data_IF_080577792157
#
_entry.id   IF_080577792157
#
_cell.length_a   1.000
_cell.length_b   1.000
_cell.length_c   1.000
_cell.angle_alpha   90.00
_cell.angle_beta   90.00
_cell.angle_gamma   90.00
#
_symmetry.space_group_name_H-M   'P 1'
#
loop_
_entity.id
_entity.type
_entity.pdbx_description
1 polymer ?
#
# COMPACT_ATOMS: atom_id res chain seq x y z
N UNK A 1 24.25 -7.28 -9.54
CA UNK A 1 23.60 -6.78 -8.11
C UNK A 1 23.09 -8.19 -7.87
N UNK A 2 22.86 -9.21 -8.48
CA UNK A 2 22.81 -10.47 -8.37
C UNK A 2 24.04 -11.93 -7.98
N UNK A 3 24.88 -10.92 -8.72
CA UNK A 3 26.40 -11.56 -8.97
C UNK A 3 27.08 -12.04 -7.54
N UNK A 4 26.57 -10.93 -6.36
CA UNK A 4 27.44 -11.35 -5.24
C UNK A 4 26.46 -12.86 -4.12
N UNK A 5 25.62 -13.28 -4.41
CA UNK A 5 24.40 -13.90 -3.56
C UNK A 5 24.46 -15.26 -3.95
N UNK A 6 24.13 -15.45 -5.68
CA UNK A 6 24.26 -16.60 -5.91
C UNK A 6 24.94 -17.67 -6.75
N UNK A 7 25.22 -18.64 -7.12
CA UNK A 7 26.05 -18.81 -7.90
C UNK A 7 25.21 -19.10 -9.39
N UNK A 8 25.92 -18.45 -10.08
CA UNK A 8 25.72 -17.85 -11.37
C UNK A 8 25.46 -19.32 -12.20
N UNK A 9 24.31 -19.93 -12.45
CA UNK A 9 23.91 -20.43 -14.03
C UNK A 9 23.09 -19.29 -14.95
N UNK A 10 23.62 -19.05 -15.55
CA UNK A 10 23.53 -17.52 -16.85
C UNK A 10 21.85 -18.26 -17.37
N UNK A 11 21.67 -19.62 -17.39
CA UNK A 11 20.52 -19.93 -17.91
C UNK A 11 19.55 -19.92 -16.83
N UNK A 12 19.23 -19.81 -15.33
CA UNK A 12 18.69 -19.46 -14.97
C UNK A 12 18.51 -17.64 -14.55
N UNK A 13 19.22 -17.18 -14.84
CA UNK A 13 19.65 -15.33 -14.76
C UNK A 13 18.60 -15.47 -15.67
N UNK A 14 18.92 -15.82 -17.18
CA UNK A 14 17.39 -14.85 -18.31
C UNK A 14 16.01 -15.70 -18.13
N UNK A 15 15.73 -16.76 -17.48
CA UNK A 15 14.47 -17.00 -17.59
C UNK A 15 14.41 -16.05 -16.37
N UNK A 16 14.70 -15.75 -15.10
CA UNK A 16 14.54 -14.52 -14.17
C UNK A 16 14.15 -13.94 -14.97
N UNK A 17 14.96 -12.89 -15.78
CA UNK A 17 14.92 -12.00 -15.82
C UNK A 17 13.81 -11.97 -17.23
N UNK A 18 13.44 -12.68 -17.98
CA UNK A 18 12.16 -13.14 -18.56
C UNK A 18 11.38 -12.81 -18.27
N UNK A 19 10.88 -13.60 -16.96
CA UNK A 19 9.64 -13.60 -15.89
C UNK A 19 9.33 -12.14 -15.23
N UNK A 20 10.47 -11.33 -14.61
CA UNK A 20 10.60 -10.12 -14.61
C UNK A 20 10.17 -9.02 -15.49
N UNK A 21 10.37 -8.97 -17.15
CA UNK A 21 9.71 -8.71 -17.65
C UNK A 21 8.30 -8.49 -17.88
N UNK A 22 7.52 -9.97 -17.63
CA UNK A 22 5.74 -9.85 -17.52
C UNK A 22 5.60 -9.29 -16.62
N UNK A 23 6.52 -9.49 -15.38
CA UNK A 23 5.69 -8.74 -14.27
C UNK A 23 5.51 -7.28 -14.49
N UNK A 24 4.57 -6.69 -15.01
CA UNK A 24 3.98 -5.65 -14.93
C UNK A 24 3.03 -5.29 -13.71
N UNK A 25 2.88 -4.06 -13.09
CA UNK A 25 1.57 -3.95 -12.49
C UNK A 25 0.76 -2.42 -12.81
N UNK A 26 -0.16 -2.15 -13.09
CA UNK A 26 -1.09 -1.67 -13.48
C UNK A 26 -1.04 -0.59 -12.51
N UNK A 27 -0.73 0.93 -12.77
CA UNK A 27 -0.75 1.87 -11.83
C UNK A 27 -1.66 3.12 -12.41
N UNK A 28 -2.68 2.51 -12.95
CA UNK A 28 -3.79 3.30 -13.44
C UNK A 28 -3.52 4.83 -14.19
N UNK A 29 -4.05 5.49 -13.80
CA UNK A 29 -4.28 7.03 -14.29
C UNK A 29 -4.07 8.25 -13.38
N UNK A 30 -4.00 8.98 -13.68
CA UNK A 30 -4.45 10.04 -12.53
C UNK A 30 -5.63 10.75 -12.66
N UNK A 31 -6.35 11.29 -11.71
CA UNK A 31 -7.47 12.25 -12.09
C UNK A 31 -6.92 13.72 -11.71
N UNK A 32 -6.87 14.56 -12.93
CA UNK A 32 -6.88 15.73 -13.29
C UNK A 32 -7.54 16.44 -11.95
N UNK A 33 -6.42 17.27 -11.63
CA UNK A 33 -6.75 18.40 -10.68
C UNK A 33 -7.47 17.69 -9.06
N UNK A 34 -7.25 16.54 -8.69
CA UNK A 34 -7.49 16.03 -7.42
C UNK A 34 -6.30 15.31 -6.78
N UNK A 35 -5.16 16.17 -6.71
CA UNK A 35 -4.18 15.45 -6.28
C UNK A 35 -3.86 16.34 -5.15
N UNK A 36 -3.84 16.20 -3.67
CA UNK A 36 -3.31 16.79 -2.62
C UNK A 36 -1.85 16.38 -2.28
N UNK A 37 -1.24 17.25 -1.66
CA UNK A 37 0.41 16.74 -1.00
C UNK A 37 0.52 15.70 -0.44
N UNK A 38 -0.33 15.09 0.53
CA UNK A 38 -0.48 14.18 1.23
C UNK A 38 -0.52 12.78 0.84
N UNK A 39 -1.26 12.77 -0.61
CA UNK A 39 -1.27 11.87 -1.64
C UNK A 39 -0.22 11.61 -2.56
N UNK A 40 0.46 12.77 -3.01
CA UNK A 40 1.82 12.78 -3.34
C UNK A 40 2.89 12.01 -2.70
N UNK A 41 2.99 12.01 -0.93
CA UNK A 41 3.37 11.52 -0.35
C UNK A 41 3.10 10.43 -0.27
N UNK A 42 2.35 9.50 -0.02
CA UNK A 42 2.43 8.46 -0.54
C UNK A 42 2.16 7.29 -1.56
N UNK A 43 1.65 8.08 -2.47
CA UNK A 43 2.27 7.72 -3.94
C UNK A 43 3.53 7.29 -4.14
N UNK A 44 4.58 8.34 -3.36
CA UNK A 44 5.90 8.38 -4.12
C UNK A 44 6.49 7.02 -3.03
N UNK A 45 5.88 6.46 -1.46
CA UNK A 45 5.93 5.58 -0.72
C UNK A 45 5.73 4.37 -1.49
N UNK A 46 4.41 4.21 -2.14
CA UNK A 46 3.98 3.08 -2.99
C UNK A 46 5.13 2.67 -4.06
N UNK A 47 5.91 3.68 -4.72
CA UNK A 47 6.72 4.17 -6.03
C UNK A 47 8.20 3.10 -5.34
N UNK A 48 8.70 3.57 -4.20
CA UNK A 48 9.79 2.67 -3.41
C UNK A 48 9.57 1.39 -3.17
N UNK A 49 8.25 1.27 -2.60
CA UNK A 49 7.24 -0.28 -2.01
C UNK A 49 7.82 -0.35 -3.43
N UNK A 50 6.71 -0.48 -4.81
CA UNK A 50 6.72 -1.30 -5.70
C UNK A 50 8.56 -1.61 -6.06
N UNK A 51 9.22 -0.86 -5.86
CA UNK A 51 10.94 -1.27 -6.05
C UNK A 51 11.16 -2.18 -5.30
N UNK A 52 11.12 -1.95 -3.66
CA UNK A 52 11.44 -3.23 -3.15
C UNK A 52 10.81 -4.51 -3.30
N UNK A 53 9.56 -4.72 -3.44
CA UNK A 53 8.78 -5.59 -3.81
C UNK A 53 9.17 -6.18 -5.07
N UNK A 54 9.37 -5.47 -6.20
CA UNK A 54 10.38 -5.78 -7.56
C UNK A 54 11.35 -6.86 -7.11
N UNK A 55 12.79 -6.18 -6.28
CA UNK A 55 14.00 -6.84 -5.81
C UNK A 55 13.90 -7.32 -4.57
N UNK A 56 13.48 -7.61 -4.06
CA UNK A 56 13.88 -7.66 -2.40
C UNK A 56 12.03 -9.11 -2.20
N UNK A 57 11.67 -9.40 -3.42
CA UNK A 57 9.86 -10.24 -3.22
C UNK A 57 10.26 -11.12 -4.45
N UNK A 58 10.20 -10.68 -5.46
CA UNK A 58 9.41 -11.18 -7.17
C UNK A 58 11.00 -11.91 -6.92
N UNK A 59 11.52 -11.23 -7.14
CA UNK A 59 13.29 -11.60 -7.73
C UNK A 59 13.87 -12.78 -7.53
N UNK A 60 13.68 -12.85 -5.86
CA UNK A 60 13.92 -14.11 -5.16
C UNK A 60 13.28 -15.07 -5.31
N UNK A 61 11.82 -14.80 -5.75
CA UNK A 61 10.82 -15.86 -5.54
C UNK A 61 11.11 -16.54 -7.10
N UNK A 62 10.94 -15.67 -8.19
CA UNK A 62 11.22 -15.98 -9.35
C UNK A 62 12.76 -17.08 -9.98
N UNK A 63 13.53 -16.79 -8.76
CA UNK A 63 14.86 -17.36 -8.57
C UNK A 63 15.01 -18.67 -8.09
N UNK A 64 13.87 -19.01 -6.81
CA UNK A 64 13.73 -19.84 -6.61
C UNK A 64 12.89 -21.24 -7.12
N UNK A 65 11.54 -20.49 -8.44
CA UNK A 65 10.77 -21.19 -8.84
C UNK A 65 12.43 -21.85 -10.21
N UNK A 66 13.18 -20.63 -10.55
CA UNK A 66 13.74 -20.95 -11.71
C UNK A 66 14.64 -22.24 -11.25
N UNK A 67 15.40 -22.36 -9.92
CA UNK A 67 15.84 -23.15 -9.39
C UNK A 67 14.99 -24.91 -9.22
N UNK A 68 14.39 -24.94 -8.84
CA UNK A 68 13.31 -25.92 -8.78
C UNK A 68 12.71 -26.70 -9.99
N UNK A 69 13.16 -25.69 -11.25
CA UNK A 69 13.40 -26.38 -12.72
C UNK A 69 14.41 -27.41 -13.52
N UNK A 70 15.53 -26.50 -12.56
CA UNK A 70 16.81 -27.08 -12.93
C UNK A 70 17.26 -28.09 -12.26
N UNK A 71 17.20 -29.38 -12.67
CA UNK A 71 17.42 -30.58 -12.13
C UNK A 71 19.28 -30.98 -12.40
N UNK A 72 19.67 -31.23 -11.75
CA UNK A 72 19.83 -32.30 -10.07
C UNK A 72 20.18 -30.64 -9.22
N UNK A 73 19.22 -29.56 -8.58
CA UNK A 73 19.76 -28.56 -7.62
C UNK A 73 19.90 -29.13 -6.63
N UNK A 74 21.12 -28.68 -5.96
CA UNK A 74 21.10 -29.42 -4.55
C UNK A 74 19.87 -28.80 -3.16
N UNK A 75 19.45 -30.09 -2.20
CA UNK A 75 18.23 -30.19 -1.31
C UNK A 75 17.90 -28.50 -0.99
N UNK A 76 19.52 -28.33 -0.09
CA UNK A 76 19.58 -27.30 0.75
C UNK A 76 19.39 -25.78 0.23
N UNK A 77 19.82 -25.55 -0.86
CA UNK A 77 19.87 -25.17 -2.12
C UNK A 77 18.44 -23.95 -1.61
N UNK A 78 17.79 -25.30 -2.52
CA UNK A 78 15.87 -25.16 -2.74
C UNK A 78 15.43 -24.99 -1.30
N UNK A 79 15.65 -25.55 -0.32
CA UNK A 79 15.06 -25.30 1.28
C UNK A 79 15.56 -23.89 1.65
N UNK A 80 16.95 -23.80 1.27
CA UNK A 80 16.77 -22.28 1.98
C UNK A 80 16.10 -20.83 1.10
N UNK A 81 16.20 -21.17 -0.47
CA UNK A 81 15.42 -20.25 -1.24
C UNK A 81 14.06 -20.38 -1.28
N UNK A 82 13.05 -21.40 -0.81
CA UNK A 82 12.43 -21.60 -0.19
C UNK A 82 11.56 -20.54 0.76
N UNK A 83 12.74 -21.18 2.05
CA UNK A 83 12.38 -20.28 3.18
C UNK A 83 12.43 -18.96 2.87
N UNK A 84 13.48 -18.32 2.37
CA UNK A 84 13.72 -16.98 2.37
C UNK A 84 12.57 -16.45 1.27
N UNK A 85 11.82 -17.30 0.12
CA UNK A 85 10.99 -16.70 -0.57
C UNK A 85 9.34 -16.54 -0.11
N UNK A 86 9.43 -17.39 1.37
CA UNK A 86 8.04 -17.75 2.32
C UNK A 86 7.76 -16.58 2.95
N UNK A 87 9.24 -16.15 3.61
CA UNK A 87 9.48 -14.75 4.64
C UNK A 87 9.22 -13.47 3.85
N UNK A 88 9.56 -13.65 2.76
CA UNK A 88 9.60 -12.30 1.50
C UNK A 88 8.48 -11.96 1.41
N UNK A 89 7.50 -13.15 1.10
CA UNK A 89 6.57 -13.25 0.23
C UNK A 89 4.84 -12.24 1.78
N UNK A 90 5.24 -13.09 2.46
CA UNK A 90 4.59 -12.91 3.71
C UNK A 90 4.52 -11.52 3.71
N UNK A 91 6.09 -11.06 4.65
CA UNK A 91 6.06 -9.55 4.69
C UNK A 91 5.63 -8.63 3.77
N UNK A 92 5.29 -8.94 2.68
CA UNK A 92 4.72 -7.48 1.82
C UNK A 92 3.42 -7.16 2.35
N UNK A 93 2.37 -8.07 3.23
CA UNK A 93 1.26 -7.76 3.20
C UNK A 93 1.49 -6.82 4.94
N UNK A 94 2.83 -6.83 5.88
CA UNK A 94 2.90 -6.17 6.50
C UNK A 94 3.45 -4.99 6.34
N UNK A 95 4.61 -4.72 5.29
CA UNK A 95 4.76 -3.36 4.44
C UNK A 95 3.54 -2.57 4.19
N UNK A 96 2.52 -2.99 2.89
CA UNK A 96 1.32 -2.73 2.05
C UNK A 96 0.54 -2.07 3.11
N UNK A 97 0.25 -2.86 4.41
CA UNK A 97 -0.94 -2.58 5.81
C UNK A 97 0.31 -1.23 6.63
N UNK A 98 1.30 -1.47 6.16
CA UNK A 98 1.84 0.13 7.16
C UNK A 98 1.64 1.24 6.19
N UNK A 99 1.72 1.26 4.69
CA UNK A 99 1.21 2.47 3.78
C UNK A 99 -0.28 2.74 3.82
N UNK A 100 -1.05 1.47 3.99
CA UNK A 100 -2.72 1.85 4.17
C UNK A 100 -2.69 2.41 5.66
N UNK A 101 -2.37 1.76 6.27
CA UNK A 101 -2.81 2.28 7.94
C UNK A 101 -2.34 4.22 8.20
N UNK A 102 -1.47 4.60 7.40
CA UNK A 102 -1.67 5.95 7.41
C UNK A 102 -2.17 7.02 6.50
N UNK A 103 -2.21 6.41 5.35
CA UNK A 103 -3.44 6.95 4.35
C UNK A 103 -4.66 6.59 4.78
N UNK A 104 -4.85 6.22 5.10
CA UNK A 104 -6.29 5.38 6.18
C UNK A 104 -6.60 6.46 7.43
N UNK A 105 -6.02 6.74 7.33
CA UNK A 105 -5.95 7.64 9.02
C UNK A 105 -6.56 6.71 10.04
N UNK A 106 -5.85 5.37 10.13
CA UNK A 106 -6.30 4.63 10.83
C UNK A 106 -5.40 4.57 12.34
N UNK A 107 -3.84 4.78 12.52
CA UNK A 107 -2.83 5.13 12.74
C UNK A 107 -2.94 4.62 14.05
N UNK A 108 -2.43 3.00 13.58
CA UNK A 108 -2.10 1.97 14.37
C UNK A 108 -0.57 2.10 14.57
N UNK A 109 -0.18 1.83 15.37
CA UNK A 109 1.35 1.55 16.35
C UNK A 109 1.94 0.29 15.64
N UNK A 110 2.91 0.65 14.58
CA UNK A 110 3.78 -0.35 13.98
C UNK A 110 4.28 -1.23 15.23
N UNK A 111 4.56 -2.73 15.04
CA UNK A 111 4.81 -3.61 16.43
C UNK A 111 6.50 -3.35 15.96
N UNK A 112 6.72 -3.55 14.38
CA UNK A 112 8.25 -2.79 13.98
C UNK A 112 8.46 -1.98 13.12
N UNK A 113 9.33 -1.12 13.37
CA UNK A 113 9.25 -0.12 12.62
C UNK A 113 10.27 -0.40 11.70
N UNK A 114 10.32 0.32 10.24
CA UNK A 114 10.94 -0.35 9.32
C UNK A 114 11.63 1.46 8.69
N UNK A 115 12.99 0.93 9.37
CA UNK A 115 14.13 2.39 9.22
C UNK A 115 14.62 2.39 7.87
N UNK A 116 15.12 3.19 7.00
CA UNK A 116 15.88 2.97 6.23
C UNK A 116 17.08 3.30 7.13
N UNK A 117 18.14 2.39 6.77
CA UNK A 117 19.56 3.12 6.93
C UNK A 117 20.57 2.71 5.55
N UNK A 118 21.02 3.48 4.87
CA UNK A 118 21.87 3.56 4.02
C UNK A 118 21.45 2.49 2.77
N UNK A 119 19.77 3.02 2.25
CA UNK A 119 19.32 2.68 1.27
C UNK A 119 18.81 0.67 1.87
N UNK A 120 18.62 0.64 3.01
CA UNK A 120 18.84 -0.89 3.70
C UNK A 120 17.65 -0.75 5.11
N UNK A 121 16.48 -1.37 4.02
CA UNK A 121 15.17 -1.31 4.96
C UNK A 121 15.32 -2.20 6.15
N UNK A 122 15.96 -1.93 7.34
CA UNK A 122 16.10 -2.24 8.63
C UNK A 122 14.64 -2.80 9.45
N UNK A 123 14.17 -3.96 9.96
CA UNK A 123 12.92 -4.32 11.14
C UNK A 123 13.76 -3.92 12.04
N UNK A 124 13.30 -2.35 12.57
CA UNK A 124 13.55 -2.45 13.97
C UNK A 124 12.16 -3.19 14.75
N UNK A 125 12.97 -4.12 15.52
CA UNK A 125 11.65 -4.28 16.87
C UNK A 125 11.89 -3.11 18.00
N UNK A 126 10.73 -2.44 18.03
CA UNK A 126 10.69 -1.17 19.23
C UNK A 126 10.29 -2.07 20.73
N UNK A 127 11.92 -2.32 20.76
CA UNK A 127 11.79 -2.34 22.15
C UNK A 127 11.30 -1.62 22.84
N UNK A 128 10.41 -1.43 23.62
CA UNK A 128 9.91 -0.31 24.41
C UNK A 128 10.86 0.13 25.20
N UNK A 129 11.27 1.04 25.26
CA UNK A 129 12.15 1.81 26.79
C UNK A 129 11.65 1.63 27.39
N UNK A 130 12.27 1.20 28.75
CA UNK A 130 11.85 0.42 30.13
C UNK A 130 10.50 1.79 30.37
N UNK A 131 9.41 1.75 30.44
CA UNK A 131 8.51 2.74 30.58
C UNK A 131 7.59 2.49 32.01
N UNK A 132 8.06 3.70 32.72
CA UNK A 132 7.36 3.48 33.77
C UNK A 132 6.07 2.67 34.20
N UNK A 133 6.49 2.46 35.37
CA UNK A 133 4.56 1.39 35.54
C UNK A 133 3.64 2.14 35.61
N UNK A 134 3.18 3.38 35.63
CA UNK A 134 2.05 4.24 34.96
C UNK A 134 1.54 3.93 33.44
N UNK A 135 2.86 3.96 32.45
CA UNK A 135 2.60 3.05 31.18
C UNK A 135 2.11 2.08 30.97
N UNK A 136 2.29 0.96 31.87
CA UNK A 136 1.40 -0.31 32.21
C UNK A 136 0.00 -0.62 31.47
N UNK A 137 -0.41 0.79 32.58
CA UNK A 137 -2.02 0.98 32.33
C UNK A 137 -2.54 1.07 30.83
N UNK A 138 -1.18 1.63 30.23
CA UNK A 138 -1.97 1.96 28.70
C UNK A 138 -1.91 0.52 27.34
N UNK A 139 -1.16 -0.60 28.10
CA UNK A 139 -1.01 -1.56 27.47
C UNK A 139 -2.00 -2.25 27.36
N UNK A 140 -3.14 -1.89 27.77
CA UNK A 140 -4.63 -2.31 27.37
C UNK A 140 -5.40 -1.99 25.93
N UNK A 141 -4.45 -0.95 25.36
CA UNK A 141 -4.75 -0.08 24.63
C UNK A 141 -4.40 0.22 23.33
N UNK A 142 -3.38 -0.38 23.68
CA UNK A 142 -2.28 0.05 22.42
C UNK A 142 -2.67 -0.67 20.95
N UNK A 143 -3.46 -0.34 20.16
CA UNK A 143 -3.81 -0.38 18.93
C UNK A 143 -2.59 -0.83 17.84
N UNK A 144 -1.84 -1.79 17.83
CA UNK A 144 -0.74 -2.25 17.80
C UNK A 144 -1.02 -2.67 15.70
N UNK A 145 -0.42 -2.23 14.84
CA UNK A 145 -0.37 -2.46 13.65
C UNK A 145 0.28 -4.10 13.50
N UNK A 146 -0.66 -5.16 13.57
CA UNK A 146 -0.72 -6.26 13.02
C UNK A 146 -1.84 -6.84 12.18
N UNK A 147 -1.86 -7.76 10.93
CA UNK A 147 -2.55 -7.80 10.01
C UNK A 147 -4.18 -7.93 10.34
N UNK A 148 -4.34 -8.83 11.51
CA UNK A 148 -5.81 -9.07 11.79
C UNK A 148 -5.96 -8.10 12.47
N UNK A 149 -5.69 -7.34 13.01
CA UNK A 149 -6.02 -5.46 13.72
C UNK A 149 -6.66 -4.90 13.08
N UNK A 150 -5.23 -4.88 12.16
CA UNK A 150 -5.90 -4.28 11.17
C UNK A 150 -7.11 -4.35 9.90
N UNK A 151 -7.11 -5.29 9.89
CA UNK A 151 -7.88 -6.07 8.74
C UNK A 151 -9.54 -5.53 9.41
N UNK A 152 -9.05 -5.69 10.90
CA UNK A 152 -10.65 -5.30 12.01
C UNK A 152 -10.58 -4.50 11.87
N UNK A 153 -10.04 -2.80 12.09
CA UNK A 153 -10.42 -1.37 12.37
C UNK A 153 -10.75 -1.31 10.84
N UNK A 154 -9.90 -1.40 9.54
CA UNK A 154 -10.36 -1.14 8.48
C UNK A 154 -12.04 -1.57 8.18
N UNK A 155 -12.03 -2.67 8.41
CA UNK A 155 -13.60 -3.29 8.20
C UNK A 155 -14.95 -2.63 8.86
N UNK A 156 -14.30 -2.27 10.36
CA UNK A 156 -14.96 -1.17 11.29
C UNK A 156 -15.15 0.33 10.61
N UNK A 157 -14.00 0.71 10.18
CA UNK A 157 -13.94 2.15 9.97
C UNK A 157 -14.99 2.35 8.59
N UNK A 158 -13.76 1.63 7.66
CA UNK A 158 -14.47 1.60 5.82
C UNK A 158 -15.59 0.08 5.18
N UNK A 159 -16.44 -0.12 5.86
CA UNK A 159 -17.34 -1.35 6.53
C UNK A 159 -17.62 -1.51 4.59
N UNK A 160 -17.87 -0.58 3.95
CA UNK A 160 -18.76 -0.77 2.42
C UNK A 160 -17.63 -0.78 1.36
N UNK A 161 -16.86 -0.10 1.21
CA UNK A 161 -15.50 -0.30 0.46
C UNK A 161 -15.16 -1.65 -0.20
N UNK A 162 -15.47 -1.62 -1.46
CA UNK A 162 -15.46 -2.91 -2.19
C UNK A 162 -14.35 -3.14 -2.32
N UNK A 163 -13.14 -1.88 -2.96
CA UNK A 163 -11.84 -1.98 -3.30
C UNK A 163 -10.67 -2.44 -2.09
N UNK A 164 -10.81 -1.61 -1.26
CA UNK A 164 -10.38 -2.25 0.40
C UNK A 164 -10.72 -3.45 0.86
N UNK A 165 -11.97 -4.10 0.73
CA UNK A 165 -12.46 -5.55 0.71
C UNK A 165 -11.88 -6.52 -0.24
N UNK A 166 -11.61 -6.10 -1.04
CA UNK A 166 -10.97 -6.84 -1.92
C UNK A 166 -9.25 -7.32 -1.80
N UNK A 167 -8.57 -5.95 -1.66
CA UNK A 167 -7.24 -6.08 -1.04
C UNK A 167 -7.01 -6.89 0.41
N UNK A 168 -8.38 -6.36 1.43
CA UNK A 168 -8.43 -6.77 2.60
C UNK A 168 -7.95 -8.35 2.17
N UNK A 169 -9.08 -9.52 1.54
CA UNK A 169 -9.61 -10.79 1.10
C UNK A 169 -8.45 -11.23 0.05
N UNK A 170 -7.71 -10.68 -0.50
CA UNK A 170 -6.57 -11.37 -1.07
C UNK A 170 -5.14 -12.05 -0.10
N UNK A 171 -5.29 -10.43 0.73
CA UNK A 171 -4.45 -11.49 2.33
C UNK A 171 -4.70 -12.59 2.68
N UNK A 172 -5.62 -12.78 2.84
CA UNK A 172 -6.82 -13.94 3.75
C UNK A 172 -7.15 -15.05 2.95
N UNK A 173 -7.07 -14.89 1.56
CA UNK A 173 -6.62 -16.47 0.23
C UNK A 173 -6.12 -17.66 1.42
N UNK A 174 -6.36 -18.66 0.93
CA UNK A 174 -6.40 -19.76 1.79
C UNK A 174 -4.80 -20.33 1.23
N UNK A 175 -4.07 -19.91 -0.39
CA UNK A 175 -2.79 -20.25 0.16
C UNK A 175 -2.17 -19.14 0.81
N UNK A 176 -2.50 -18.14 1.35
CA UNK A 176 -2.08 -17.25 2.43
C UNK A 176 -1.77 -17.93 3.85
N UNK A 177 -2.78 -18.64 3.91
CA UNK A 177 -2.94 -19.48 5.15
C UNK A 177 -1.76 -20.82 5.30
N UNK A 178 -1.82 -21.05 4.36
CA UNK A 178 -0.73 -21.95 3.72
C UNK A 178 0.39 -21.49 4.18
N UNK A 179 1.17 -20.45 3.53
CA UNK A 179 2.45 -19.55 3.62
C UNK A 179 2.48 -18.99 4.63
N UNK A 180 1.52 -18.50 5.47
CA UNK A 180 1.51 -18.41 6.77
C UNK A 180 1.91 -19.62 7.80
N UNK A 181 1.41 -20.81 7.59
CA UNK A 181 1.92 -21.66 8.63
C UNK A 181 3.00 -22.08 8.14
N UNK A 182 3.30 -22.63 6.95
CA UNK A 182 5.31 -22.57 6.59
C UNK A 182 6.16 -21.48 7.03
N UNK A 183 5.55 -20.16 7.10
CA UNK A 183 6.50 -19.34 8.02
C UNK A 183 6.80 -19.63 9.50
N UNK A 184 5.62 -19.97 9.78
CA UNK A 184 5.73 -20.01 11.14
C UNK A 184 5.99 -21.14 11.58
N UNK A 185 6.26 -22.38 10.93
CA UNK A 185 7.41 -23.05 10.89
C UNK A 185 8.74 -23.14 10.67
N UNK A 186 8.83 -22.26 9.55
CA UNK A 186 10.52 -21.86 10.21
C UNK A 186 10.88 -21.06 10.85
N UNK A 187 9.84 -19.67 11.26
CA UNK A 187 10.28 -19.12 12.20
C UNK A 187 10.70 -20.28 13.86
N UNK A 188 10.01 -21.50 14.06
CA UNK A 188 9.33 -22.01 15.23
C UNK A 188 10.20 -23.05 15.08
N UNK A 189 10.37 -23.67 14.26
CA UNK A 189 11.39 -24.92 14.19
C UNK A 189 13.05 -24.83 13.21
N UNK A 190 13.19 -23.78 13.46
CA UNK A 190 14.49 -23.32 13.11
C UNK A 190 15.03 -24.06 11.91
N UNK A 191 14.23 -24.02 10.32
CA UNK A 191 14.29 -24.61 9.44
C UNK A 191 15.55 -23.42 8.71
N UNK A 192 16.07 -24.05 7.38
CA UNK A 192 17.13 -24.72 7.56
C UNK A 192 17.89 -24.43 6.24
N UNK A 193 18.43 -23.65 5.92
CA UNK A 193 20.01 -23.49 5.51
C UNK A 193 20.64 -22.79 6.56
N UNK A 194 21.63 -24.31 6.85
CA UNK A 194 22.31 -24.01 7.98
C UNK A 194 23.44 -22.31 8.42
N UNK A 195 22.62 -22.34 10.11
CA UNK A 195 23.26 -21.72 10.84
C UNK A 195 24.56 -22.31 11.12
N UNK A 196 25.75 -23.12 10.75
CA UNK A 196 26.82 -23.71 11.71
C UNK A 196 27.51 -22.39 12.47
N UNK A 197 26.58 -22.31 13.73
CA UNK A 197 27.20 -21.73 15.08
C UNK A 197 28.62 -22.02 15.52
N UNK A 198 29.50 -21.41 15.17
CA UNK A 198 30.67 -21.61 16.22
C UNK A 198 30.66 -21.67 17.80
N UNK A 199 30.49 -22.37 18.49
CA UNK A 199 30.18 -22.16 19.96
C UNK A 199 32.22 -22.56 20.35
N UNK A 200 32.13 -21.52 20.39
CA UNK A 200 33.81 -22.02 21.80
C UNK A 200 33.23 -21.91 22.97
N UNK A 201 33.15 -23.14 23.65
CA UNK A 201 33.17 -23.32 24.86
C UNK A 201 34.47 -24.34 25.23
N UNK A 202 35.44 -23.41 25.77
CA UNK A 202 36.87 -23.51 26.44
C UNK A 202 37.97 -24.00 25.88
N UNK A 203 38.21 -22.98 24.04
CA UNK A 203 39.12 -23.76 23.79
C UNK A 203 38.96 -24.69 22.66
N UNK A 204 37.81 -25.38 22.08
CA UNK A 204 37.52 -25.94 21.53
C UNK A 204 36.79 -25.77 20.38
N UNK A 205 37.09 -25.31 19.12
CA UNK A 205 36.11 -25.36 18.30
C UNK A 205 35.08 -26.15 17.77
N UNK A 206 34.07 -26.39 18.39
CA UNK A 206 32.45 -27.28 18.08
C UNK A 206 31.92 -26.66 17.18
N UNK A 207 31.49 -27.26 15.73
CA UNK A 207 30.58 -27.50 14.90
C UNK A 207 29.43 -28.16 15.61
N UNK A 208 28.32 -27.31 15.91
CA UNK A 208 27.18 -27.88 16.02
C UNK A 208 26.33 -27.84 14.59
N UNK A 209 25.96 -28.71 14.61
CA UNK A 209 25.00 -29.29 13.28
C UNK A 209 23.27 -29.95 13.41
N UNK A 210 22.26 -28.93 13.54
CA UNK A 210 21.28 -29.85 13.44
C UNK A 210 20.73 -30.57 12.20
N UNK A 211 19.94 -31.50 12.64
CA UNK A 211 19.57 -32.51 11.72
C UNK A 211 17.93 -31.80 10.69
N UNK A 212 18.71 -31.70 9.19
CA UNK A 212 17.92 -31.04 8.31
C UNK A 212 16.41 -31.75 8.39
N UNK A 213 15.38 -31.09 9.27
CA UNK A 213 13.73 -31.79 8.71
C UNK A 213 12.95 -30.91 7.64
N UNK A 214 13.72 -29.45 6.75
CA UNK A 214 12.45 -29.23 5.77
C UNK A 214 13.39 -29.91 4.38
N UNK A 215 14.24 -30.67 4.55
CA UNK A 215 14.92 -31.14 3.10
C UNK A 215 13.30 -31.90 2.71
N UNK A 216 12.62 -32.43 3.83
CA UNK A 216 11.65 -33.81 3.78
C UNK A 216 10.39 -33.10 4.06
N UNK A 217 10.23 -31.47 4.19
CA UNK A 217 8.71 -31.32 5.03
C UNK A 217 8.29 -30.62 3.21
N UNK A 218 9.37 -29.82 2.64
CA UNK A 218 8.98 -28.70 1.76
C UNK A 218 8.58 -29.81 0.32
N UNK A 219 7.52 -29.93 -0.25
CA UNK A 219 7.34 -30.20 -0.99
C UNK A 219 7.24 -29.19 -2.52
N UNK A 220 8.25 -29.08 -2.91
CA UNK A 220 8.84 -27.76 -3.88
C UNK A 220 8.08 -27.55 -4.89
N UNK A 221 7.36 -28.51 -5.64
CA UNK A 221 6.05 -28.66 -6.55
C UNK A 221 4.84 -27.84 -6.13
N UNK A 222 3.89 -27.96 -5.12
CA UNK A 222 2.96 -27.28 -4.15
C UNK A 222 3.53 -26.28 -3.78
N UNK A 223 4.58 -26.13 -3.22
CA UNK A 223 5.17 -24.79 -3.16
C UNK A 223 5.15 -23.44 -4.22
N UNK A 224 5.83 -24.21 -5.33
CA UNK A 224 5.77 -23.35 -6.37
C UNK A 224 4.31 -22.64 -6.79
N UNK A 225 3.01 -23.43 -6.50
CA UNK A 225 2.16 -23.47 -6.80
C UNK A 225 1.48 -22.00 -5.82
N UNK A 226 1.60 -22.16 -4.77
CA UNK A 226 1.15 -21.53 -3.50
C UNK A 226 2.14 -19.85 -4.10
N UNK A 227 3.38 -19.72 -4.14
CA UNK A 227 3.88 -18.70 -4.37
C UNK A 227 3.56 -17.93 -5.60
N UNK A 228 3.13 -18.40 -7.06
CA UNK A 228 2.16 -18.03 -7.95
C UNK A 228 0.99 -17.49 -7.29
N UNK A 229 0.21 -18.08 -6.82
CA UNK A 229 -0.94 -17.53 -6.50
C UNK A 229 -0.67 -16.11 -5.87
N UNK A 230 0.27 -16.18 -5.14
CA UNK A 230 0.42 -15.14 -3.73
C UNK A 230 1.27 -13.90 -5.17
N UNK A 231 2.12 -14.06 -5.86
CA UNK A 231 2.63 -12.97 -6.81
C UNK A 231 1.52 -12.42 -7.31
N UNK A 232 0.32 -13.31 -7.90
CA UNK A 232 -0.25 -12.85 -8.30
C UNK A 232 -1.39 -11.77 -7.33
N UNK A 233 -1.91 -12.31 -6.31
CA UNK A 233 -2.62 -11.38 -5.36
C UNK A 233 -1.94 -10.47 -4.93
N UNK A 234 -0.20 -10.22 -4.80
CA UNK A 234 0.27 -9.30 -4.63
C UNK A 234 0.10 -8.22 -6.12
N UNK A 235 0.15 -8.55 -7.24
CA UNK A 235 0.22 -7.78 -8.43
C UNK A 235 -1.50 -7.15 -8.13
N UNK A 236 -2.13 -7.87 -7.82
CA UNK A 236 -3.68 -7.16 -7.86
C UNK A 236 -4.24 -6.11 -6.92
N UNK A 237 -3.18 -6.25 -5.71
CA UNK A 237 -3.11 -5.80 -4.25
C UNK A 237 -2.59 -4.42 -4.53
N UNK A 238 -1.42 -4.57 -5.22
CA UNK A 238 -0.60 -3.41 -5.51
C UNK A 238 -1.61 -2.70 -6.67
N UNK A 239 -1.93 -2.60 -7.96
CA UNK A 239 -3.25 -2.54 -8.46
C UNK A 239 -4.06 -1.82 -8.29
N UNK A 240 -4.85 -2.54 -6.98
CA UNK A 240 -5.91 -1.29 -6.28
C UNK A 240 -5.59 -0.86 -5.68
N UNK A 241 -4.43 -0.69 -5.35
CA UNK A 241 -3.41 0.81 -4.21
C UNK A 241 -3.33 1.64 -4.68
N UNK A 242 -2.76 1.61 -6.20
CA UNK A 242 -2.36 2.37 -7.04
C UNK A 242 -4.10 3.02 -7.85
N UNK A 243 -4.47 2.24 -8.29
CA UNK A 243 -6.07 3.23 -8.12
C UNK A 243 -6.34 3.80 -7.16
N UNK A 244 -6.95 2.63 -5.78
CA UNK A 244 -7.26 3.95 -4.84
C UNK A 244 -6.45 5.46 -4.66
N UNK A 245 -5.06 5.09 -4.31
CA UNK A 245 -4.19 6.65 -4.44
C UNK A 245 -4.59 7.73 -5.86
N UNK A 246 -4.53 7.08 -6.88
CA UNK A 246 -4.47 8.28 -7.62
C UNK A 246 -5.81 8.68 -7.83
N UNK A 247 -6.75 7.90 -7.97
CA UNK A 247 -7.87 8.07 -8.35
C UNK A 247 -8.99 8.96 -7.13
N UNK A 248 -8.06 9.10 -5.77
CA UNK A 248 -8.56 10.00 -4.76
C UNK A 248 -9.73 9.21 -4.47
N UNK A 249 -9.69 7.91 -4.60
CA UNK A 249 -11.09 6.78 -3.95
C UNK A 249 -10.67 6.41 -2.37
N UNK A 250 -10.88 7.51 -1.66
CA UNK A 250 -10.53 7.41 -0.29
C UNK A 250 -11.61 7.06 -0.08
N UNK A 251 -11.91 5.43 0.88
CA UNK A 251 -12.62 4.43 1.84
C UNK A 251 -13.82 5.48 2.22
N UNK A 252 -14.87 5.67 2.12
CA UNK A 252 -16.33 6.50 2.63
C UNK A 252 -16.14 5.89 4.24
N UNK A 253 -15.93 7.03 5.19
CA UNK A 253 -16.31 6.71 6.45
C UNK A 253 -17.68 6.02 7.12
N UNK A 254 -17.83 4.73 8.28
CA UNK A 254 -18.87 4.53 8.31
C UNK A 254 -20.07 5.23 7.95
N UNK A 255 -19.66 6.87 8.68
CA UNK A 255 -21.29 7.77 9.23
C UNK A 255 -21.88 8.33 7.71
N UNK A 256 -20.94 8.06 6.40
CA UNK A 256 -21.04 8.85 5.64
C UNK A 256 -21.54 7.66 4.44
N UNK A 257 -21.73 5.89 4.91
CA UNK A 257 -22.21 5.52 4.06
C UNK A 257 -23.03 5.39 2.55
N UNK A 258 -23.77 6.38 2.67
CA UNK A 258 -24.98 6.82 1.79
C UNK A 258 -24.28 8.34 0.78
N UNK A 259 -23.64 8.22 1.31
CA UNK A 259 -22.97 9.24 0.25
C UNK A 259 -21.90 9.48 -0.42
N UNK A 260 -22.07 9.85 -1.75
CA UNK A 260 -20.61 9.64 -2.95
C UNK A 260 -20.67 11.54 -3.01
N UNK A 261 -19.46 11.63 -3.07
CA UNK A 261 -19.12 13.17 -3.11
C UNK A 261 -18.41 13.19 -4.35
N UNK A 262 -18.81 14.17 -5.15
CA UNK A 262 -18.45 14.94 -6.75
C UNK A 262 -17.99 16.12 -6.83
N UNK A 263 -17.23 16.58 -7.82
CA UNK A 263 -16.78 17.64 -8.17
C UNK A 263 -17.23 18.29 -9.26
N UNK A 264 -17.81 19.20 -9.50
CA UNK A 264 -17.77 19.50 -11.20
C UNK A 264 -16.84 20.00 -12.05
N UNK A 265 -16.61 19.70 -12.67
CA UNK A 265 -15.32 20.15 -13.66
C UNK A 265 -16.01 21.90 -14.60
N UNK A 266 -15.82 22.62 -14.27
CA UNK A 266 -16.06 24.07 -14.89
C UNK A 266 -14.68 24.74 -15.65
N UNK A 267 -15.13 25.26 -16.85
CA UNK A 267 -14.09 26.05 -17.71
C UNK A 267 -14.61 27.76 -17.66
N UNK A 268 -13.65 28.38 -17.50
CA UNK A 268 -13.97 29.98 -17.76
C UNK A 268 -12.21 30.26 -18.52
N UNK A 269 -13.21 30.94 -19.03
CA UNK A 269 -11.90 32.01 -20.63
C UNK A 269 -10.71 32.42 -19.83
N UNK A 270 -10.95 32.61 -18.67
CA UNK A 270 -9.51 32.96 -17.93
C UNK A 270 -8.72 32.23 -17.81
N UNK A 271 -8.47 31.13 -17.78
CA UNK A 271 -7.85 29.57 -17.75
C UNK A 271 -7.81 28.17 -18.70
N UNK A 272 -6.87 27.75 -19.20
CA UNK A 272 -7.34 26.74 -20.32
C UNK A 272 -7.21 25.66 -19.72
N UNK A 273 -6.95 25.47 -18.09
CA UNK A 273 -7.16 24.48 -17.46
C UNK A 273 -8.98 24.06 -17.12
N UNK A 274 -9.31 23.01 -16.68
CA UNK A 274 -10.76 22.60 -16.40
C UNK A 274 -10.94 23.09 -14.37
N UNK A 275 -11.63 23.69 -14.08
CA UNK A 275 -11.10 23.50 -12.84
C UNK A 275 -12.12 22.77 -11.99
N UNK A 276 -12.06 22.42 -10.85
CA UNK A 276 -13.30 21.04 -10.04
C UNK A 276 -13.80 22.32 -8.66
N UNK A 277 -15.57 22.36 -8.73
CA UNK A 277 -16.06 22.33 -7.42
C UNK A 277 -16.73 21.78 -7.08
N UNK A 278 -17.37 22.03 -5.64
CA UNK A 278 -17.91 21.13 -4.87
C UNK A 278 -19.43 21.10 -5.94
N UNK A 279 -20.17 19.82 -6.13
CA UNK A 279 -21.49 19.64 -6.84
C UNK A 279 -22.84 20.00 -5.98
N UNK A 280 -22.65 20.04 -4.66
CA UNK A 280 -23.90 21.06 -3.90
C UNK A 280 -24.39 22.25 -4.98
N UNK A 281 -23.18 22.57 -5.04
CA UNK A 281 -23.72 24.32 -5.76
C UNK A 281 -24.12 24.22 -6.76
N UNK A 282 -24.59 22.91 -7.98
CA UNK A 282 -25.10 23.13 -8.73
C UNK A 282 -26.94 23.36 -8.86
N UNK A 283 -27.19 23.17 -7.53
CA UNK A 283 -28.67 22.61 -7.07
C UNK A 283 -28.83 24.00 -6.84
N UNK A 284 -27.86 24.90 -5.79
CA UNK A 284 -27.90 26.34 -5.51
C UNK A 284 -27.73 27.05 -6.70
N UNK A 285 -27.19 26.83 -7.96
CA UNK A 285 -27.31 28.15 -8.88
C UNK A 285 -28.25 28.01 -10.01
N UNK A 286 -28.87 26.51 -9.63
CA UNK A 286 -30.28 26.61 -10.38
C UNK A 286 -31.90 27.00 -9.47
N UNK A 287 -31.47 27.34 -8.43
CA UNK A 287 -32.29 27.90 -7.48
C UNK A 287 -31.91 29.39 -7.45
N UNK A 288 -31.05 30.09 -7.79
CA UNK A 288 -30.84 31.45 -7.39
C UNK A 288 -30.33 31.62 -8.88
N UNK A 289 -30.55 31.39 -10.10
CA UNK A 289 -30.73 32.02 -11.46
C UNK A 289 -31.03 33.38 -11.40
N UNK A 290 -31.64 34.28 -10.94
CA UNK A 290 -32.22 35.63 -11.11
C UNK A 290 -31.53 36.37 -9.84
N UNK A 291 -30.67 36.17 -9.01
CA UNK A 291 -29.87 36.83 -8.30
C UNK A 291 -28.71 37.65 -9.01
N UNK A 292 -28.39 38.61 -8.06
CA UNK A 292 -26.59 38.99 -8.43
C UNK A 292 -25.76 38.38 -7.89
N UNK A 293 -26.26 37.22 -7.11
CA UNK A 293 -25.31 36.21 -6.13
C UNK A 293 -24.95 35.20 -7.06
N UNK A 294 -24.21 34.64 -7.92
CA UNK A 294 -24.33 32.96 -8.24
C UNK A 294 -23.44 32.36 -7.94
N UNK A 295 -23.63 30.90 -6.91
CA UNK A 295 -23.18 30.45 -6.22
C UNK A 295 -22.05 29.64 -7.18
N UNK A 296 -22.19 29.76 -8.58
CA UNK A 296 -21.00 29.20 -9.51
C UNK A 296 -20.09 29.73 -9.75
N UNK A 297 -18.56 30.48 -10.09
CA UNK A 297 -17.91 31.47 -10.64
C UNK A 297 -16.48 30.57 -10.48
N UNK A 298 -15.30 31.25 -11.47
CA UNK A 298 -14.44 31.06 -11.29
C UNK A 298 -13.63 31.50 -10.25
N UNK A 299 -12.71 30.50 -9.53
CA UNK A 299 -12.16 30.69 -8.68
C UNK A 299 -10.91 31.30 -8.69
N UNK A 300 -10.13 31.67 -9.85
CA UNK A 300 -9.01 32.43 -10.36
C UNK A 300 -9.75 33.99 -10.57
N UNK A 301 -10.78 34.39 -11.65
CA UNK A 301 -10.69 35.61 -11.60
C UNK A 301 -12.43 35.86 -11.04
N UNK A 302 -13.13 35.35 -10.72
CA UNK A 302 -14.09 35.71 -9.79
C UNK A 302 -15.39 35.53 -10.82
N UNK A 303 -15.25 35.44 -12.30
CA UNK A 303 -16.06 35.74 -13.49
C UNK A 303 -17.00 34.63 -12.83
N UNK A 304 -18.63 35.05 -13.28
CA UNK A 304 -19.63 34.30 -13.85
C UNK A 304 -19.79 33.98 -15.00
N UNK A 305 -19.27 34.22 -16.30
CA UNK A 305 -18.60 34.00 -17.55
C UNK A 305 -17.91 32.66 -17.55
N UNK A 306 -18.54 31.45 -17.04
CA UNK A 306 -18.48 29.77 -17.23
C UNK A 306 -19.34 29.05 -17.56
N UNK A 307 -18.46 27.84 -18.41
CA UNK A 307 -19.52 26.86 -18.86
C UNK A 307 -19.11 25.60 -17.78
N UNK A 308 -20.41 24.92 -17.24
CA UNK A 308 -20.43 23.91 -16.19
C UNK A 308 -20.21 22.49 -17.33
N UNK A 309 -18.81 21.82 -17.02
CA UNK A 309 -19.09 20.89 -17.91
C UNK A 309 -19.96 19.64 -17.22
N UNK A 310 -20.70 18.66 -17.91
CA UNK A 310 -21.85 17.71 -17.24
C UNK A 310 -21.16 16.96 -16.85
N UNK A 311 -19.66 16.77 -16.46
CA UNK A 311 -18.92 15.41 -16.47
C UNK A 311 -18.75 15.98 -14.59
N UNK A 312 -19.41 14.57 -13.66
CA UNK A 312 -18.81 14.81 -12.47
C UNK A 312 -17.74 13.91 -11.85
N UNK A 313 -16.76 14.38 -11.25
CA UNK A 313 -15.68 13.72 -10.99
C UNK A 313 -16.00 12.90 -9.43
N UNK A 314 -16.28 11.64 -8.97
CA UNK A 314 -15.99 11.07 -7.58
C UNK A 314 -14.64 11.09 -7.23
N UNK A 315 -15.03 11.78 -5.73
CA UNK A 315 -13.64 11.66 -4.76
C UNK A 315 -13.93 11.70 -3.71
N UNK A 316 -12.96 11.73 -2.64
CA UNK A 316 -13.12 11.33 -1.52
C UNK A 316 -13.72 12.12 -0.48
N UNK A 317 -14.40 11.91 0.63
CA UNK A 317 -14.81 13.12 1.34
C UNK A 317 -13.96 14.15 1.79
N UNK A 318 -12.87 13.88 2.42
CA UNK A 318 -12.15 14.63 2.63
C UNK A 318 -11.44 15.71 1.59
N UNK A 319 -11.13 14.95 0.52
CA UNK A 319 -10.83 16.26 -0.94
C UNK A 319 -12.03 16.83 -1.39
N UNK A 320 -13.59 16.51 -1.23
CA UNK A 320 -14.38 16.79 -1.11
C UNK A 320 -15.23 18.42 0.16
N UNK A 321 -14.60 18.00 1.14
CA UNK A 321 -14.77 18.75 2.40
C UNK A 321 -13.70 19.99 2.06
N UNK A 322 -12.40 19.74 2.02
CA UNK A 322 -11.35 20.97 1.45
C UNK A 322 -11.85 21.43 0.15
N UNK A 323 -12.02 20.93 -0.97
CA UNK A 323 -12.67 21.90 -1.91
C UNK A 323 -13.58 22.57 -1.57
N UNK A 324 -14.63 22.53 -1.15
CA UNK A 324 -15.59 23.37 -0.08
C UNK A 324 -15.38 24.23 0.62
N UNK A 325 -14.47 23.95 1.59
CA UNK A 325 -13.64 24.86 2.23
C UNK A 325 -13.05 25.96 1.66
N UNK A 326 -12.19 25.20 0.68
CA UNK A 326 -11.06 26.14 -0.24
C UNK A 326 -12.05 27.43 -0.97
N UNK A 327 -13.39 26.46 -1.65
CA UNK A 327 -14.32 27.36 -2.44
C UNK A 327 -15.04 28.35 -1.38
N UNK A 328 -15.58 27.62 -0.22
CA UNK A 328 -16.39 28.77 0.28
C UNK A 328 -15.04 30.13 1.17
N UNK A 329 -14.18 29.85 1.15
CA UNK A 329 -12.88 30.89 1.26
C UNK A 329 -13.10 32.16 0.46
N UNK A 330 -13.20 31.40 -0.68
CA UNK A 330 -13.23 32.95 -1.90
C UNK A 330 -14.78 33.52 -2.21
N UNK A 331 -15.46 33.14 -1.63
CA UNK A 331 -16.93 33.50 -1.88
C UNK A 331 -17.26 35.52 -1.23
N UNK A 332 -16.40 36.22 0.07
CA UNK A 332 -16.25 37.03 0.40
C UNK A 332 -15.78 37.73 -0.67
N UNK A 333 -14.14 37.63 -1.06
CA UNK A 333 -13.98 38.56 -2.57
C UNK A 333 -14.46 38.48 -3.61
N UNK A 334 -15.03 37.40 -4.38
CA UNK A 334 -15.81 37.14 -5.33
C UNK A 334 -17.20 38.57 -4.99
N UNK A 335 -17.95 38.30 -3.42
CA UNK A 335 -19.23 39.40 -3.46
C UNK A 335 -18.53 41.03 -3.59
N UNK A 336 -17.38 40.79 -3.14
CA UNK A 336 -17.15 42.72 -2.72
C UNK A 336 -16.69 43.07 -4.16
N UNK A 337 -16.23 42.23 -5.24
CA UNK A 337 -15.77 41.86 -7.03
C UNK A 337 -16.93 42.83 -7.74
N UNK A 338 -18.24 41.89 -7.29
CA UNK A 338 -19.82 41.79 -8.04
C UNK A 338 -20.53 43.20 -7.72
N UNK A 339 -20.37 43.36 -6.23
CA UNK A 339 -21.44 44.24 -5.73
C UNK A 339 -20.43 45.80 -5.97
N UNK A 340 -19.47 45.93 -6.25
CA UNK A 340 -18.65 47.12 -6.30
C UNK A 340 -18.75 47.72 -4.88
N UNK A 341 -18.20 47.09 -3.41
CA UNK A 341 -18.56 46.87 -2.09
C UNK A 341 -16.77 47.55 -1.92
N UNK A 342 -16.55 48.72 -2.15
CA UNK A 342 -15.43 49.35 -1.40
C UNK A 342 -15.58 49.50 0.50
N UNK A 343 -13.80 48.74 0.59
CA UNK A 343 -13.65 48.76 2.07
C UNK A 343 -14.36 49.98 3.21
#
# INVERSE_FOLDING_TARGET
MLDDLYPMNQEIIKEVNEELKNYNIDKGQFTEGVLNFEMLIHLELLREFNQNVLNRIITPVYYYKALVREEPTNYKSLALHAENGVIRLISFWEHLFQILNTYLGIFMTPKREIIEINNTWINRIIFSLKLNKEQKYLRGYQNYLDGQNFIKKVKKKYRNDSTLRTILSLSNADHWKQMRKLRNEVIHYKFLGQISYPLDIRGDDYMITFANLSENKINHGSLGSLMDNGLDDIKNALTLTHTLLKQDLVPTKKSSIRDEYFLLKINCPCSEEKKLIPDNLLDLDKMLKENIYKPIFCPNCFSNNITIDNEMIKVSQDTWENSVNEYFKLVPEYLKQQCNIDD
#
